data_IF_395437589729
#
_entry.id   IF_395437589729
#
_cell.length_a   1.000
_cell.length_b   1.000
_cell.length_c   1.000
_cell.angle_alpha   90.00
_cell.angle_beta   90.00
_cell.angle_gamma   90.00
#
_symmetry.space_group_name_H-M   'P 1'
#
loop_
_entity.id
_entity.type
_entity.pdbx_description
1 polymer ?
#
# COMPACT_ATOMS: atom_id res chain seq x y z
N UNK A 1 -66.75 48.96 2.68
CA UNK A 1 -67.20 47.90 3.99
C UNK A 1 -67.22 46.73 3.37
N UNK A 2 -66.41 45.69 3.40
CA UNK A 2 -64.77 45.43 4.04
C UNK A 2 -64.33 44.40 2.86
N UNK A 3 -63.36 44.41 2.40
CA UNK A 3 -61.71 43.58 3.16
C UNK A 3 -62.24 42.21 3.74
N UNK A 4 -62.05 41.40 2.75
CA UNK A 4 -61.39 40.11 3.51
C UNK A 4 -61.39 38.91 2.54
N UNK A 5 -60.30 38.72 1.57
CA UNK A 5 -59.33 38.14 1.90
C UNK A 5 -59.48 36.42 2.20
N UNK A 6 -59.02 36.23 0.85
CA UNK A 6 -58.29 34.66 0.44
C UNK A 6 -57.90 34.41 -0.77
N UNK A 7 -56.85 35.51 -0.65
CA UNK A 7 -55.52 35.01 -1.26
C UNK A 7 -54.53 34.53 -0.30
N UNK A 8 -54.72 33.26 -0.57
CA UNK A 8 -53.69 32.36 0.19
C UNK A 8 -52.75 32.00 -0.86
N UNK A 9 -52.22 32.36 -1.27
CA UNK A 9 -51.15 32.13 -2.26
C UNK A 9 -49.74 32.06 -1.20
N UNK A 10 -49.98 30.28 -0.67
CA UNK A 10 -48.90 29.66 -0.32
C UNK A 10 -48.08 29.19 -1.50
N UNK A 11 -47.21 30.70 -1.81
CA UNK A 11 -45.88 30.37 -2.35
C UNK A 11 -44.60 30.40 -1.25
N UNK A 12 -45.03 29.10 -0.97
CA UNK A 12 -43.54 28.86 0.14
C UNK A 12 -42.32 28.42 -1.06
N UNK A 13 -41.35 29.18 -1.26
CA UNK A 13 -40.41 28.74 -2.06
C UNK A 13 -39.38 27.31 -1.60
N UNK A 14 -39.92 26.39 -2.12
CA UNK A 14 -39.43 24.98 -1.67
C UNK A 14 -38.03 25.13 -2.04
N UNK A 15 -37.39 24.97 -0.99
CA UNK A 15 -35.85 25.55 -1.11
C UNK A 15 -35.23 24.90 -2.18
N UNK A 16 -34.55 25.00 -3.91
CA UNK A 16 -33.87 24.54 -4.35
C UNK A 16 -32.21 24.12 -3.77
N UNK A 17 -31.81 24.67 -2.79
CA UNK A 17 -30.43 25.21 -2.45
C UNK A 17 -29.95 23.93 -2.17
N UNK A 18 -29.97 22.79 -1.27
CA UNK A 18 -29.05 21.64 -0.97
C UNK A 18 -28.72 20.74 -1.49
N UNK A 19 -29.74 19.85 -2.26
CA UNK A 19 -29.50 19.27 -3.41
C UNK A 19 -28.69 19.12 -4.77
N UNK A 20 -29.09 20.61 -4.64
CA UNK A 20 -28.04 21.41 -6.08
C UNK A 20 -26.53 21.83 -5.71
N UNK A 21 -26.59 21.67 -4.34
CA UNK A 21 -25.13 22.23 -3.61
C UNK A 21 -24.35 20.53 -3.69
N UNK A 22 -24.86 20.12 -2.78
CA UNK A 22 -24.60 18.73 -2.89
C UNK A 22 -23.79 18.01 -4.34
N UNK A 23 -24.79 18.54 -5.43
CA UNK A 23 -24.43 17.67 -6.62
C UNK A 23 -23.16 18.91 -7.36
N UNK A 24 -22.90 19.73 -6.82
CA UNK A 24 -21.61 20.69 -7.35
C UNK A 24 -20.90 20.14 -6.90
N UNK A 25 -20.85 19.92 -5.21
CA UNK A 25 -19.72 19.45 -4.31
C UNK A 25 -19.52 18.06 -5.15
N UNK A 26 -20.19 17.16 -5.52
CA UNK A 26 -19.76 15.68 -5.77
C UNK A 26 -19.24 16.34 -7.21
N UNK A 27 -19.98 16.94 -8.19
CA UNK A 27 -19.32 17.40 -9.54
C UNK A 27 -17.72 17.93 -9.32
N UNK A 28 -17.16 19.04 -8.53
CA UNK A 28 -16.22 19.44 -8.18
C UNK A 28 -14.96 18.54 -7.21
N UNK A 29 -15.63 17.29 -6.66
CA UNK A 29 -15.11 16.08 -6.25
C UNK A 29 -14.63 15.06 -7.03
N UNK A 30 -15.23 14.75 -8.01
CA UNK A 30 -15.41 14.09 -8.79
C UNK A 30 -14.29 14.75 -10.21
N UNK A 31 -13.95 16.22 -10.21
CA UNK A 31 -13.03 16.97 -10.99
C UNK A 31 -11.71 16.56 -10.06
N UNK A 32 -11.49 16.92 -9.51
CA UNK A 32 -10.74 17.11 -8.16
C UNK A 32 -9.60 15.48 -8.04
N UNK A 33 -10.48 14.67 -8.05
CA UNK A 33 -10.14 13.07 -8.05
C UNK A 33 -9.77 12.67 -9.53
N UNK A 34 -10.44 13.30 -10.76
CA UNK A 34 -9.70 13.03 -12.22
C UNK A 34 -8.43 13.47 -12.42
N UNK A 35 -8.09 14.72 -11.98
CA UNK A 35 -6.85 15.25 -11.80
C UNK A 35 -6.10 14.77 -10.73
N UNK A 36 -6.19 14.41 -9.44
CA UNK A 36 -5.21 13.19 -8.87
C UNK A 36 -4.76 11.97 -9.57
N UNK A 37 -6.05 11.50 -10.05
CA UNK A 37 -5.45 10.02 -10.98
C UNK A 37 -4.71 10.17 -11.81
N UNK A 38 -5.42 11.19 -12.90
CA UNK A 38 -4.09 11.56 -13.92
C UNK A 38 -2.80 11.27 -13.52
N UNK A 39 -2.46 12.06 -12.24
CA UNK A 39 -0.99 12.71 -11.82
C UNK A 39 -0.13 11.42 -11.40
N UNK A 40 -1.56 10.88 -10.37
CA UNK A 40 -1.40 9.17 -10.21
C UNK A 40 -0.91 8.04 -10.90
N UNK A 41 -1.54 8.09 -11.92
CA UNK A 41 -1.34 7.08 -13.14
C UNK A 41 0.29 7.25 -13.48
N UNK A 42 0.25 8.55 -13.97
CA UNK A 42 1.49 8.85 -14.64
C UNK A 42 3.01 8.71 -13.31
N UNK A 43 2.72 9.07 -12.32
CA UNK A 43 4.28 9.01 -11.28
C UNK A 43 3.96 7.19 -11.09
N UNK A 44 3.04 6.51 -10.88
CA UNK A 44 2.85 4.68 -10.82
C UNK A 44 3.82 4.21 -11.92
N UNK A 45 3.33 5.02 -13.16
CA UNK A 45 4.07 3.80 -14.03
C UNK A 45 5.81 4.74 -14.10
N UNK A 46 5.70 5.76 -13.87
CA UNK A 46 7.26 6.54 -14.16
C UNK A 46 8.15 5.65 -13.11
N UNK A 47 7.17 5.74 -11.88
CA UNK A 47 8.44 4.88 -10.23
C UNK A 47 8.01 3.45 -10.32
N UNK A 48 7.18 2.83 -10.93
CA UNK A 48 7.02 1.60 -11.27
C UNK A 48 7.74 0.78 -11.77
N UNK A 49 8.26 1.80 -12.90
CA UNK A 49 9.24 1.13 -14.02
C UNK A 49 10.73 1.35 -13.30
N UNK A 50 11.14 2.48 -12.66
CA UNK A 50 12.33 2.10 -11.47
C UNK A 50 12.26 1.20 -10.49
N UNK A 51 10.92 1.01 -9.57
CA UNK A 51 10.84 0.00 -9.23
C UNK A 51 11.21 -1.83 -9.29
N UNK A 52 10.69 -1.33 -10.78
CA UNK A 52 10.43 -2.66 -11.34
C UNK A 52 12.02 -3.41 -11.45
N UNK A 53 13.06 -2.22 -12.40
CA UNK A 53 14.38 -2.57 -12.49
C UNK A 53 15.18 -2.62 -11.15
N UNK A 54 15.30 -2.02 -10.27
CA UNK A 54 15.42 -2.30 -8.67
C UNK A 54 15.50 -3.58 -8.43
N UNK A 55 14.10 -3.88 -8.66
CA UNK A 55 13.67 -5.77 -8.20
C UNK A 55 14.52 -6.58 -8.88
N UNK A 56 14.72 -6.37 -10.29
CA UNK A 56 15.09 -6.97 -11.13
C UNK A 56 16.63 -7.91 -11.12
N UNK A 57 17.33 -6.26 -10.91
CA UNK A 57 18.75 -6.13 -9.77
C UNK A 57 18.94 -6.59 -8.90
N UNK A 58 17.90 -6.34 -7.90
CA UNK A 58 18.39 -7.31 -6.39
C UNK A 58 18.23 -8.34 -6.54
N UNK A 59 16.84 -9.20 -7.69
CA UNK A 59 16.97 -10.63 -7.42
C UNK A 59 18.40 -11.58 -8.26
N UNK A 60 18.69 -10.81 -9.18
CA UNK A 60 19.93 -10.75 -9.84
C UNK A 60 20.85 -11.20 -9.00
N UNK A 61 21.37 -9.92 -7.92
CA UNK A 61 22.13 -10.09 -7.11
C UNK A 61 22.03 -10.79 -5.96
N UNK A 62 20.84 -11.20 -5.32
CA UNK A 62 20.69 -12.50 -4.78
C UNK A 62 20.98 -13.71 -5.25
N UNK A 63 20.44 -13.89 -6.05
CA UNK A 63 20.52 -14.90 -7.32
C UNK A 63 22.04 -15.68 -7.49
N UNK A 64 22.73 -14.54 -7.43
CA UNK A 64 24.11 -14.79 -7.68
C UNK A 64 25.09 -15.27 -6.09
N UNK A 65 24.59 -14.07 -4.82
CA UNK A 65 25.06 -14.68 -4.03
C UNK A 65 24.63 -15.80 -3.60
N UNK A 66 23.19 -16.21 -3.52
CA UNK A 66 23.25 -18.01 -3.26
C UNK A 66 23.91 -18.45 -3.88
N UNK A 67 23.92 -18.82 -4.79
CA UNK A 67 24.97 -19.50 -5.81
C UNK A 67 26.08 -19.53 -4.94
N UNK A 68 26.54 -18.37 -5.14
CA UNK A 68 28.30 -18.26 -4.50
C UNK A 68 28.47 -18.75 -3.11
N UNK A 69 27.30 -18.43 -2.41
CA UNK A 69 27.12 -19.55 -0.83
C UNK A 69 27.02 -20.98 -1.27
N UNK A 70 26.29 -21.31 -2.02
CA UNK A 70 25.90 -22.76 -2.11
C UNK A 70 27.50 -23.12 -3.01
N UNK A 71 28.33 -22.86 -3.60
CA UNK A 71 29.47 -23.12 -3.98
C UNK A 71 30.72 -23.01 -3.08
N UNK A 72 30.41 -22.39 -2.22
CA UNK A 72 31.45 -22.13 -0.89
C UNK A 72 31.61 -23.08 0.01
N UNK A 73 29.99 -23.71 0.55
CA UNK A 73 29.39 -24.76 0.82
C UNK A 73 30.14 -26.27 0.12
N UNK A 74 29.67 -26.54 -0.68
CA UNK A 74 30.60 -27.35 -1.77
C UNK A 74 31.98 -26.97 -1.65
N UNK A 75 32.41 -26.12 -1.48
CA UNK A 75 34.01 -26.53 -1.57
C UNK A 75 34.60 -26.81 -0.05
N UNK A 76 33.85 -26.34 0.60
CA UNK A 76 34.75 -26.65 2.53
C UNK A 76 33.83 -27.70 2.78
N UNK A 77 32.87 -28.65 2.32
CA UNK A 77 32.41 -29.95 2.42
C UNK A 77 33.25 -30.86 1.45
N UNK A 78 34.23 -30.76 0.68
CA UNK A 78 34.90 -30.94 -0.30
C UNK A 78 35.89 -31.22 0.35
N UNK A 79 36.66 -29.64 0.52
CA UNK A 79 38.21 -29.92 1.38
C UNK A 79 38.25 -30.46 2.95
N UNK A 80 36.76 -30.61 3.46
CA UNK A 80 36.89 -31.19 4.94
C UNK A 80 36.08 -32.89 4.79
N UNK A 81 35.78 -32.86 3.60
CA UNK A 81 34.91 -34.27 3.34
C UNK A 81 35.55 -35.88 4.24
N UNK A 82 36.88 -36.06 4.05
CA UNK A 82 37.69 -37.07 4.51
C UNK A 82 37.49 -37.49 5.95
N UNK A 83 37.29 -36.08 6.71
CA UNK A 83 37.70 -36.96 8.14
C UNK A 83 35.95 -36.14 9.07
N UNK A 84 35.34 -35.13 8.41
CA UNK A 84 34.25 -34.38 9.48
C UNK A 84 32.87 -34.39 9.03
N UNK A 85 32.49 -35.48 7.64
CA UNK A 85 31.44 -35.27 6.43
C UNK A 85 29.80 -34.32 7.70
N UNK A 86 29.73 -35.55 8.61
CA UNK A 86 28.46 -35.20 9.13
C UNK A 86 28.33 -33.70 9.61
N UNK A 87 29.42 -33.33 10.12
CA UNK A 87 29.88 -32.19 11.24
C UNK A 87 29.96 -31.30 10.51
N UNK A 88 30.30 -30.93 9.01
CA UNK A 88 30.94 -29.93 8.29
C UNK A 88 29.37 -30.15 7.55
N UNK A 89 28.42 -31.06 7.59
CA UNK A 89 26.67 -30.57 6.93
C UNK A 89 25.91 -30.10 7.98
N UNK A 90 26.00 -30.41 8.86
CA UNK A 90 25.65 -30.14 10.03
C UNK A 90 26.00 -28.72 10.63
N UNK A 91 27.08 -27.98 10.65
CA UNK A 91 27.03 -26.66 10.79
C UNK A 91 26.72 -25.87 9.49
N UNK A 92 26.65 -26.24 8.32
CA UNK A 92 26.07 -25.33 6.71
C UNK A 92 24.73 -25.50 7.12
N UNK A 93 23.92 -26.68 7.54
CA UNK A 93 22.48 -27.02 7.54
C UNK A 93 22.10 -25.95 9.09
N UNK A 94 22.56 -26.07 10.22
CA UNK A 94 22.70 -24.86 11.26
C UNK A 94 22.54 -23.46 10.36
N UNK A 95 23.23 -23.11 9.77
CA UNK A 95 23.84 -22.03 9.13
C UNK A 95 22.73 -21.61 8.37
N UNK A 96 22.30 -22.16 7.80
CA UNK A 96 21.43 -21.85 6.40
C UNK A 96 19.42 -21.79 7.29
N UNK A 97 19.90 -22.85 8.10
CA UNK A 97 18.26 -22.72 8.93
C UNK A 97 17.95 -21.64 9.70
N UNK A 98 19.31 -21.50 10.14
CA UNK A 98 19.51 -19.94 11.07
C UNK A 98 19.14 -18.52 10.43
N UNK A 99 19.43 -18.78 9.60
CA UNK A 99 19.18 -17.42 8.34
C UNK A 99 18.30 -17.30 7.23
N UNK A 100 17.99 -18.84 7.28
CA UNK A 100 16.47 -18.65 7.25
C UNK A 100 14.84 -18.07 7.51
N UNK A 101 15.25 -18.84 9.02
CA UNK A 101 14.38 -18.56 10.18
C UNK A 101 14.49 -16.89 10.41
N UNK A 102 15.74 -16.32 11.10
CA UNK A 102 16.29 -15.02 10.78
C UNK A 102 15.58 -14.31 9.89
N UNK A 103 15.45 -14.22 8.59
CA UNK A 103 15.15 -13.43 7.32
C UNK A 103 13.79 -13.06 7.10
N UNK A 104 13.18 -14.86 7.65
CA UNK A 104 11.49 -14.77 7.62
C UNK A 104 10.92 -14.03 9.19
N UNK A 105 11.18 -13.53 10.04
CA UNK A 105 10.88 -13.40 11.63
C UNK A 105 11.60 -12.04 10.99
N UNK A 106 12.60 -11.14 10.78
CA UNK A 106 12.80 -10.16 10.05
C UNK A 106 11.52 -9.85 9.28
N UNK A 107 11.63 -10.25 8.49
CA UNK A 107 10.18 -9.77 6.85
C UNK A 107 8.83 -9.89 8.05
N UNK A 108 8.57 -10.66 8.59
CA UNK A 108 6.92 -10.75 9.22
C UNK A 108 7.23 -9.86 10.04
N UNK A 109 8.43 -9.05 10.77
CA UNK A 109 8.61 -8.00 11.67
C UNK A 109 8.29 -6.69 11.21
N UNK A 110 8.41 -6.18 9.88
CA UNK A 110 8.61 -5.50 8.74
C UNK A 110 7.03 -5.31 8.18
N UNK A 111 6.81 -6.68 8.06
CA UNK A 111 5.45 -6.70 7.56
C UNK A 111 4.25 -6.27 8.75
N UNK A 112 4.15 -6.45 9.87
CA UNK A 112 3.88 -6.61 11.09
C UNK A 112 3.92 -4.93 11.66
N UNK A 113 5.01 -4.23 11.17
CA UNK A 113 4.79 -2.79 11.10
C UNK A 113 4.82 -1.78 10.12
N UNK A 114 4.39 -2.50 8.69
CA UNK A 114 4.04 -1.84 7.84
C UNK A 114 2.99 -1.72 7.39
N UNK A 115 1.49 -2.18 7.75
CA UNK A 115 0.46 -1.41 7.64
C UNK A 115 0.42 -0.05 7.07
N UNK A 116 1.18 0.55 7.96
CA UNK A 116 0.83 2.35 8.31
C UNK A 116 0.95 2.82 6.66
N UNK A 117 1.27 2.95 5.65
CA UNK A 117 0.88 3.49 4.62
C UNK A 117 -0.27 3.86 4.06
N UNK A 118 -0.70 2.55 3.75
CA UNK A 118 -2.60 1.92 3.62
C UNK A 118 -3.14 2.67 4.72
N UNK A 119 -3.05 2.00 5.94
CA UNK A 119 -4.02 2.26 7.18
C UNK A 119 -4.22 4.06 7.11
N UNK A 120 -2.87 5.00 7.29
CA UNK A 120 -2.46 6.22 6.91
C UNK A 120 -3.58 6.54 6.42
N UNK A 121 -3.52 6.45 4.85
CA UNK A 121 -4.05 6.95 3.77
C UNK A 121 -5.63 6.70 4.10
N UNK A 122 -6.05 5.26 4.16
CA UNK A 122 -7.32 4.95 4.72
C UNK A 122 -7.88 5.38 6.23
N UNK A 123 -7.11 5.27 7.07
CA UNK A 123 -7.73 6.42 8.33
C UNK A 123 -7.96 7.85 8.01
N UNK A 124 -7.08 8.58 6.75
CA UNK A 124 -7.46 9.85 6.67
C UNK A 124 -8.68 10.47 6.21
N UNK A 125 -8.81 9.26 4.66
CA UNK A 125 -9.86 8.80 3.61
C UNK A 125 -10.68 9.00 4.45
N UNK A 126 -11.18 7.56 5.75
CA UNK A 126 -12.23 7.94 6.64
C UNK A 126 -12.84 8.92 7.37
N UNK A 127 -11.69 9.90 7.65
CA UNK A 127 -11.57 11.21 8.40
C UNK A 127 -12.43 11.79 7.29
N UNK A 128 -11.49 11.95 6.34
CA UNK A 128 -12.69 12.90 4.69
C UNK A 128 -13.73 12.27 5.41
N UNK A 129 -13.73 11.05 4.95
CA UNK A 129 -15.92 10.56 4.90
C UNK A 129 -16.50 11.13 6.14
N UNK A 130 -15.69 11.43 7.39
CA UNK A 130 -16.57 11.82 8.21
C UNK A 130 -16.97 13.17 8.73
N UNK A 131 -16.05 14.05 8.14
CA UNK A 131 -16.03 15.30 7.85
C UNK A 131 -17.41 15.93 6.75
N UNK A 132 -17.14 14.82 5.28
CA UNK A 132 -18.29 14.95 4.97
C UNK A 132 -19.83 14.26 5.05
N UNK A 133 -19.56 13.65 5.65
CA UNK A 133 -21.31 13.41 6.99
C UNK A 133 -21.91 14.22 7.33
N UNK A 134 -22.73 15.25 6.48
CA UNK A 134 -23.40 16.38 7.18
C UNK A 134 -23.97 16.13 8.27
N UNK A 135 -23.92 16.16 9.43
CA UNK A 135 -24.68 16.15 10.48
C UNK A 135 -26.17 16.20 10.50
N UNK A 136 -27.38 15.47 10.54
CA UNK A 136 -28.17 15.61 10.48
C UNK A 136 -29.03 16.43 11.36
#
# INVERSE_FOLDING_TARGET
MADSDSNSESTTPRSPGLLASLQRLLASAAEVLRTRMEILSTELEEEGVRIRELLLLQQVAVFFLGLGVLLATLFVLMVFWDDHRLAALGVFAALYLSAGVGTAWFLRRKLKHHPRLFDTSLSELRKDRERLSPRS
#
